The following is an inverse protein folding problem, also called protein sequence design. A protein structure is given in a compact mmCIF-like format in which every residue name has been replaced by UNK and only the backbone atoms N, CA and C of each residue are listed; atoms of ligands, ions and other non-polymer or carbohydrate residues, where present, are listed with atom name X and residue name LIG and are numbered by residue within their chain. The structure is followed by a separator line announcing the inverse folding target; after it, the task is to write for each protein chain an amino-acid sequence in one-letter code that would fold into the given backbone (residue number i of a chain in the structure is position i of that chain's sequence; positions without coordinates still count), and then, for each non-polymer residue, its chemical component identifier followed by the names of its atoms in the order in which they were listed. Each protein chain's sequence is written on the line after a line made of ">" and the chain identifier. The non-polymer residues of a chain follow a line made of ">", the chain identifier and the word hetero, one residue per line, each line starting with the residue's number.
data_IF_375114532526
#
_entry.id   IF_375114532526
#
_cell.length_a   1.000
_cell.length_b   1.000
_cell.length_c   1.000
_cell.angle_alpha   90.00
_cell.angle_beta   90.00
_cell.angle_gamma   90.00
#
_symmetry.space_group_name_H-M   'P 1'
#
loop_
_entity.id
_entity.type
_entity.pdbx_description
1 polymer ?
#
# COMPACT_ATOMS: atom_id res chain seq x y z
N UNK A 1 -30.98 -12.32 14.07
CA UNK A 1 -29.70 -12.09 13.33
C UNK A 1 -30.31 -13.01 11.99
N UNK A 2 -29.78 -12.54 11.05
CA UNK A 2 -30.27 -13.31 9.66
C UNK A 2 -29.04 -14.52 9.42
N UNK A 3 -28.91 -16.01 9.03
CA UNK A 3 -28.22 -16.31 8.50
C UNK A 3 -27.16 -15.20 7.40
N UNK A 4 -27.75 -15.02 6.73
CA UNK A 4 -27.37 -14.06 5.04
C UNK A 4 -26.33 -12.77 5.96
N UNK A 5 -26.77 -12.35 7.02
CA UNK A 5 -26.03 -11.10 7.71
C UNK A 5 -24.44 -11.73 8.35
N UNK A 6 -24.45 -12.81 8.85
CA UNK A 6 -23.40 -13.37 9.40
C UNK A 6 -22.14 -13.89 8.38
N UNK A 7 -22.83 -14.62 7.49
CA UNK A 7 -22.82 -14.92 5.79
C UNK A 7 -21.59 -13.48 5.33
N UNK A 8 -22.17 -12.38 5.15
CA UNK A 8 -21.98 -11.25 4.33
C UNK A 8 -20.89 -10.06 5.40
N UNK A 9 -20.78 -10.61 6.56
CA UNK A 9 -20.00 -10.14 7.69
C UNK A 9 -18.52 -10.65 7.41
N UNK A 10 -18.66 -12.60 7.74
CA UNK A 10 -17.35 -12.54 7.74
C UNK A 10 -16.51 -12.63 6.17
N UNK A 11 -17.53 -12.67 5.43
CA UNK A 11 -17.02 -12.62 4.18
C UNK A 11 -16.39 -11.23 3.87
N UNK A 12 -16.60 -10.19 4.44
CA UNK A 12 -15.97 -8.86 4.49
C UNK A 12 -14.30 -8.30 5.63
N UNK A 13 -14.91 -9.41 6.40
CA UNK A 13 -13.94 -9.70 7.84
C UNK A 13 -12.33 -9.81 6.99
N UNK A 14 -12.81 -11.76 6.03
CA UNK A 14 -11.76 -12.07 5.82
C UNK A 14 -11.12 -11.31 4.10
N UNK A 15 -11.87 -10.35 3.27
CA UNK A 15 -11.19 -9.69 2.74
C UNK A 15 -10.53 -8.73 3.07
N UNK A 16 -10.77 -7.87 3.96
CA UNK A 16 -10.08 -6.89 4.81
C UNK A 16 -8.62 -7.30 4.64
N UNK A 17 -8.82 -8.65 5.60
CA UNK A 17 -7.39 -9.05 6.17
C UNK A 17 -6.64 -9.12 5.04
N UNK A 18 -7.15 -10.17 3.89
CA UNK A 18 -6.33 -10.39 2.58
C UNK A 18 -6.15 -9.09 2.02
N UNK A 19 -6.35 -7.91 1.77
CA UNK A 19 -6.08 -6.73 1.63
C UNK A 19 -5.34 -5.83 2.42
N UNK A 20 -5.25 -6.15 3.66
CA UNK A 20 -4.05 -5.86 4.13
C UNK A 20 -2.79 -6.64 4.42
N UNK A 21 -2.56 -7.78 4.59
CA UNK A 21 -2.02 -8.75 4.04
C UNK A 21 -1.21 -8.47 2.78
N UNK A 22 -1.84 -8.25 2.10
CA UNK A 22 -1.15 -7.75 0.63
C UNK A 22 -0.36 -7.07 0.45
N UNK A 23 -0.76 -6.15 0.71
CA UNK A 23 -0.31 -4.43 0.62
C UNK A 23 0.79 -4.12 2.02
N UNK A 24 0.48 -5.34 3.05
CA UNK A 24 1.94 -4.67 3.96
C UNK A 24 3.02 -5.50 3.15
N UNK A 25 2.76 -6.69 2.61
CA UNK A 25 3.60 -7.80 2.10
C UNK A 25 4.63 -6.56 0.73
N UNK A 26 4.04 -6.23 0.24
CA UNK A 26 4.35 -4.90 -0.85
C UNK A 26 5.13 -3.71 -0.36
N UNK A 27 4.20 -3.38 0.97
CA UNK A 27 5.51 -2.36 1.78
C UNK A 27 6.50 -2.80 2.37
N UNK A 28 7.07 -3.83 2.72
CA UNK A 28 8.38 -5.14 3.54
C UNK A 28 9.34 -4.99 2.19
N UNK A 29 8.20 -5.39 0.94
CA UNK A 29 9.76 -5.46 -0.22
C UNK A 29 9.79 -4.07 -0.96
N UNK A 30 8.91 -3.02 -0.65
CA UNK A 30 9.26 -1.65 -1.20
C UNK A 30 10.20 -1.04 -0.12
N UNK A 31 10.43 -1.26 1.23
CA UNK A 31 11.55 -1.27 2.21
C UNK A 31 12.66 -1.80 1.93
N UNK A 32 12.31 -3.06 1.79
CA UNK A 32 14.08 -3.77 1.96
C UNK A 32 14.50 -3.02 0.30
N UNK A 33 13.36 -2.97 -0.71
CA UNK A 33 14.54 -2.80 -1.93
C UNK A 33 14.75 -1.17 -1.89
N UNK A 34 14.30 -0.43 -0.78
CA UNK A 34 14.27 1.23 -1.05
C UNK A 34 16.04 0.84 -0.16
N UNK A 35 16.04 0.00 0.61
CA UNK A 35 17.07 -0.25 1.98
C UNK A 35 18.78 -0.41 1.01
N UNK A 36 18.45 -1.76 -0.19
CA UNK A 36 19.72 -2.32 -0.68
C UNK A 36 20.15 -1.14 -1.66
N UNK A 37 19.21 -0.71 -2.57
CA UNK A 37 19.32 -0.28 -4.08
C UNK A 37 19.20 1.29 -3.63
N UNK A 38 18.60 2.04 -2.88
CA UNK A 38 18.57 3.48 -2.51
C UNK A 38 16.91 3.27 -3.42
N UNK A 39 17.02 3.98 -4.73
CA UNK A 39 15.83 3.40 -5.74
C UNK A 39 15.19 2.23 -5.98
N UNK A 40 15.52 1.19 -5.82
CA UNK A 40 14.48 -0.58 -5.84
C UNK A 40 13.03 -0.22 -5.77
N UNK A 41 12.93 0.72 -4.92
CA UNK A 41 11.11 0.93 -4.49
C UNK A 41 10.31 1.13 -5.57
N UNK A 42 11.39 1.89 -6.86
CA UNK A 42 10.82 2.28 -8.20
C UNK A 42 10.32 0.85 -9.01
N UNK A 43 11.26 -0.24 -8.71
CA UNK A 43 10.57 -1.39 -9.77
C UNK A 43 9.59 -2.53 -8.91
N UNK A 44 9.60 -1.79 -7.45
CA UNK A 44 8.15 -2.78 -6.41
C UNK A 44 7.10 -1.86 -6.72
N UNK A 45 7.58 -0.48 -7.24
CA UNK A 45 5.81 0.40 -7.23
C UNK A 45 5.74 0.39 -9.10
N UNK A 46 6.61 -0.05 -9.89
CA UNK A 46 5.72 -0.52 -11.08
C UNK A 46 5.33 -1.99 -11.45
N UNK A 47 5.92 -2.64 -10.81
CA UNK A 47 5.65 -4.12 -10.20
C UNK A 47 4.02 -3.99 -9.48
N UNK A 48 3.62 -3.29 -8.80
CA UNK A 48 2.52 -3.08 -8.14
C UNK A 48 1.75 -2.42 -9.05
N UNK A 49 2.48 -1.51 -9.75
CA UNK A 49 1.00 -0.63 -11.00
C UNK A 49 0.69 -1.52 -12.31
N UNK A 50 1.32 -2.24 -12.38
CA UNK A 50 1.16 -3.18 -13.91
C UNK A 50 0.07 -4.41 -12.91
N UNK A 51 -0.09 -5.05 -11.63
CA UNK A 51 -0.96 -5.89 -10.98
C UNK A 51 -2.03 -5.08 -11.09
N UNK A 52 -2.22 -3.76 -10.59
CA UNK A 52 -3.13 -3.17 -10.40
C UNK A 52 -3.88 -2.58 -12.47
N UNK A 53 -3.16 -2.91 -13.00
CA UNK A 53 -3.44 -2.66 -14.37
C UNK A 53 -4.18 -3.85 -14.73
N UNK A 54 -3.96 -5.03 -14.85
CA UNK A 54 -4.31 -6.26 -15.04
C UNK A 54 -5.81 -6.46 -13.91
N UNK A 55 -5.39 -6.06 -12.97
CA UNK A 55 -7.32 -6.15 -12.04
C UNK A 55 -7.94 -5.61 -12.88
N UNK A 56 -7.76 -3.71 -13.10
CA UNK A 56 -8.45 -2.94 -13.71
C UNK A 56 -8.83 -3.65 -15.39
N UNK A 57 -8.47 -4.47 -15.62
CA UNK A 57 -8.60 -4.86 -16.53
C UNK A 57 -9.57 -6.21 -16.44
N UNK A 58 -9.66 -7.29 -15.99
CA UNK A 58 -10.30 -8.18 -15.97
C UNK A 58 -11.61 -7.83 -14.90
N UNK A 59 -11.54 -6.78 -13.93
CA UNK A 59 -12.63 -5.97 -13.89
C UNK A 59 -13.74 -5.22 -14.78
N UNK A 60 -13.01 -4.93 -15.75
CA UNK A 60 -13.70 -3.84 -17.33
C UNK A 60 -13.98 -5.21 -17.71
N UNK A 61 -14.24 -6.34 -17.36
CA UNK A 61 -14.00 -7.69 -18.43
C UNK A 61 -13.52 -7.16 -20.20
N UNK A 62 -12.14 -6.53 -20.05
CA UNK A 62 -11.27 -6.35 -21.07
C UNK A 62 -11.88 -5.09 -22.04
N UNK A 63 -12.65 -4.68 -21.95
CA UNK A 63 -13.59 -3.74 -22.46
C UNK A 63 -12.93 -2.43 -22.21
N UNK A 64 -11.98 -2.07 -23.04
CA UNK A 64 -11.76 -0.49 -23.22
C UNK A 64 -12.52 0.79 -23.00
N UNK A 65 -13.39 0.68 -23.26
CA UNK A 65 -14.83 1.99 -22.50
C UNK A 65 -14.91 1.84 -21.19
N UNK A 66 -14.73 0.66 -20.61
CA UNK A 66 -14.99 0.40 -19.01
C UNK A 66 -13.71 1.17 -18.25
N UNK A 67 -12.36 0.92 -18.55
CA UNK A 67 -11.25 1.78 -17.90
C UNK A 67 -10.92 2.87 -17.19
N UNK A 68 -11.91 3.81 -17.72
CA UNK A 68 -11.95 4.83 -16.95
C UNK A 68 -12.53 4.50 -15.68
N UNK A 69 -13.78 4.11 -15.33
CA UNK A 69 -14.39 3.82 -14.60
C UNK A 69 -13.66 2.67 -13.74
N UNK A 70 -12.76 1.72 -13.99
CA UNK A 70 -12.02 0.91 -13.43
C UNK A 70 -10.91 1.64 -12.95
N UNK A 71 -10.56 2.59 -13.42
CA UNK A 71 -9.68 3.07 -12.55
C UNK A 71 -9.95 4.37 -11.68
N UNK A 72 -11.26 4.57 -11.94
CA UNK A 72 -11.75 5.76 -10.75
C UNK A 72 -12.33 4.69 -9.44
N UNK A 73 -12.60 3.75 -9.63
CA UNK A 73 -12.61 2.22 -8.92
C UNK A 73 -12.02 2.47 -7.94
N UNK A 74 -10.81 2.26 -8.36
CA UNK A 74 -9.45 1.70 -7.74
C UNK A 74 -8.83 2.80 -7.45
N UNK A 75 -8.95 4.43 -7.72
CA UNK A 75 -8.05 5.36 -7.25
C UNK A 75 -8.68 5.97 -5.83
N UNK A 76 -10.08 4.96 -5.29
CA UNK A 76 -10.46 5.53 -3.98
C UNK A 76 -9.89 5.18 -3.01
N UNK A 77 -9.59 3.66 -2.90
CA UNK A 77 -8.22 3.39 -1.78
C UNK A 77 -6.85 3.21 -2.13
N UNK A 78 -6.55 3.35 -3.98
CA UNK A 78 -5.43 3.37 -4.32
C UNK A 78 -4.15 4.40 -4.18
N UNK A 79 -5.30 5.62 -4.25
CA UNK A 79 -3.93 6.87 -3.38
C UNK A 79 -3.48 6.80 -2.65
N UNK A 80 -4.51 6.30 -0.91
CA UNK A 80 -4.31 6.04 -0.07
C UNK A 80 -3.00 4.69 -0.02
N UNK A 81 -3.07 3.81 -0.72
CA UNK A 81 -1.88 2.66 -1.30
C UNK A 81 -0.60 3.23 -1.26
N UNK A 82 -0.69 3.50 -2.31
CA UNK A 82 0.45 4.03 -3.43
C UNK A 82 1.22 5.21 -2.22
N UNK A 83 0.71 6.48 -1.88
CA UNK A 83 0.81 7.23 -0.95
C UNK A 83 1.83 6.44 0.29
N UNK A 84 0.97 5.17 1.05
CA UNK A 84 1.94 4.07 1.96
C UNK A 84 3.65 3.85 1.04
N UNK A 85 3.25 3.88 0.00
CA UNK A 85 4.41 2.97 -0.48
C UNK A 85 5.39 3.71 -0.86
N UNK A 86 5.15 5.22 -1.22
CA UNK A 86 6.10 6.25 -1.07
C UNK A 86 6.99 6.57 -0.03
N UNK A 87 6.04 6.52 1.28
CA UNK A 87 6.06 7.09 2.49
C UNK A 87 7.42 5.88 2.80
N UNK A 88 7.03 4.74 2.55
CA UNK A 88 7.28 3.34 3.10
C UNK A 88 9.11 3.44 2.35
N UNK A 89 9.02 3.70 0.94
CA UNK A 89 10.07 4.07 0.18
C UNK A 89 11.24 5.15 0.61
N UNK A 90 10.59 6.51 0.89
CA UNK A 90 11.28 7.61 1.78
C UNK A 90 12.21 6.74 2.94
N UNK A 91 11.11 6.43 4.00
CA UNK A 91 11.12 5.95 5.08
C UNK A 91 12.95 5.01 5.10
N UNK A 92 12.81 4.11 4.17
CA UNK A 92 14.38 3.21 3.55
C UNK A 92 14.85 3.87 3.30
N UNK A 93 15.13 4.86 2.22
CA UNK A 93 15.86 5.43 1.55
C UNK A 93 16.65 6.43 2.71
N UNK A 94 16.06 7.40 3.60
CA UNK A 94 16.61 8.54 4.25
C UNK A 94 17.20 7.17 5.54
N UNK A 95 16.71 5.97 5.69
CA UNK A 95 17.17 5.43 6.90
C UNK A 95 18.65 4.67 6.39
N UNK A 96 18.49 3.75 4.52
CA UNK A 96 19.78 3.72 4.26
C UNK A 96 21.32 4.66 3.94
N UNK A 97 20.32 5.81 3.40
CA UNK A 97 21.55 7.14 3.50
C UNK A 97 22.09 6.97 4.66
N UNK A 98 21.45 7.67 5.71
CA UNK A 98 21.59 8.47 6.78
C UNK A 98 22.38 7.15 7.87
N UNK A 99 22.29 5.79 7.78
CA UNK A 99 23.06 4.63 8.53
C UNK A 99 24.59 5.04 7.64
N UNK A 100 24.68 4.90 6.41
CA UNK A 100 25.88 5.17 5.55
C UNK A 100 26.68 5.92 5.76
N UNK A 101 26.10 7.21 5.98
CA UNK A 101 26.67 8.48 6.04
C UNK A 101 26.69 8.95 7.50
N UNK A 102 26.28 8.47 8.29
CA UNK A 102 27.01 8.94 9.92
C UNK A 102 27.21 7.84 10.68
N UNK A 103 26.79 6.77 10.17
CA UNK A 103 26.87 5.37 11.09
C UNK A 103 26.57 5.17 12.08
N UNK A 104 26.16 4.19 12.92
CA UNK A 104 25.55 4.07 14.16
C UNK A 104 25.93 4.39 15.59
N UNK A 105 27.34 4.92 15.75
CA UNK A 105 27.93 5.77 16.61
C UNK A 105 27.51 6.83 17.20
N UNK A 106 26.85 7.49 15.87
CA UNK A 106 26.91 9.05 16.00
C UNK A 106 25.75 9.37 16.32
N UNK A 107 25.75 11.13 17.00
CA UNK A 107 24.44 11.64 17.89
C UNK A 107 23.27 11.47 16.73
N UNK A 108 23.20 11.60 15.61
CA UNK A 108 22.14 11.76 14.31
C UNK A 108 21.85 10.05 14.08
N UNK A 109 21.70 9.37 14.63
CA UNK A 109 21.33 8.36 14.45
C UNK A 109 19.79 7.78 15.44
N UNK A 110 19.85 8.38 16.40
CA UNK A 110 18.55 8.13 16.67
C UNK A 110 17.51 9.23 16.04
N UNK A 111 17.78 10.14 15.52
CA UNK A 111 16.99 10.90 14.72
C UNK A 111 16.66 10.65 13.39
N UNK A 112 17.44 9.65 12.64
CA UNK A 112 17.32 9.00 11.80
C UNK A 112 16.50 7.92 11.56
N UNK A 113 16.53 7.33 12.71
CA UNK A 113 15.42 6.15 13.22
C UNK A 113 14.35 6.45 13.35
N UNK A 114 14.28 7.33 14.41
CA UNK A 114 12.89 8.20 14.42
C UNK A 114 12.55 8.30 13.48
N UNK A 115 12.83 9.25 12.67
CA UNK A 115 12.11 9.68 11.26
C UNK A 115 11.64 8.70 10.54
N UNK A 116 12.50 7.73 10.01
CA UNK A 116 12.13 6.56 9.49
C UNK A 116 11.13 5.62 9.94
N UNK A 117 11.09 5.50 11.55
CA UNK A 117 9.91 5.03 12.23
C UNK A 117 8.36 5.64 12.09
N UNK A 118 8.62 6.85 12.06
CA UNK A 118 7.70 7.76 11.92
C UNK A 118 6.92 7.61 10.43
N UNK A 119 7.86 7.75 9.54
CA UNK A 119 7.32 7.69 8.25
C UNK A 119 6.83 6.21 7.58
N UNK A 120 7.20 4.91 8.70
CA UNK A 120 6.42 3.71 8.59
C UNK A 120 5.43 3.49 9.32
N UNK A 121 5.17 4.52 9.94
CA UNK A 121 4.36 4.32 11.05
C UNK A 121 3.01 5.16 10.41
N UNK A 122 3.37 6.35 9.61
CA UNK A 122 2.36 7.32 8.66
C UNK A 122 2.19 6.16 7.73
N UNK A 123 2.55 5.43 6.45
CA UNK A 123 2.35 4.29 5.40
C UNK A 123 1.63 2.81 5.95
N UNK A 124 1.93 2.62 7.62
CA UNK A 124 1.14 1.91 8.07
C UNK A 124 -0.62 2.31 8.17
N UNK A 125 -0.72 3.52 9.16
CA UNK A 125 -2.03 4.08 8.88
C UNK A 125 -2.62 4.35 7.48
N UNK A 126 -2.26 4.83 6.57
CA UNK A 126 -2.51 4.89 5.48
C UNK A 126 -3.07 3.51 4.47
N UNK A 127 -2.40 2.73 4.77
CA UNK A 127 -2.91 1.28 4.37
C UNK A 127 -3.77 0.35 5.37
N UNK A 128 -4.17 1.16 6.54
CA UNK A 128 -5.11 0.56 7.22
C UNK A 128 -6.51 1.73 6.96
N UNK A 129 -6.39 3.06 6.42
CA UNK A 129 -7.33 3.88 5.71
C UNK A 129 -7.76 3.29 4.44
N UNK A 130 -6.91 2.60 3.54
CA UNK A 130 -7.06 2.43 2.08
C UNK A 130 -8.12 1.14 2.03
N UNK A 131 -7.54 -0.14 3.09
CA UNK A 131 -8.29 -1.24 3.34
C UNK A 131 -9.55 -0.91 3.70
N UNK A 132 -9.64 0.10 4.77
CA UNK A 132 -11.20 0.40 5.02
C UNK A 132 -11.80 1.08 3.80
N UNK A 133 -11.50 1.36 3.10
CA UNK A 133 -12.08 2.73 2.09
C UNK A 133 -12.54 1.38 0.82
N UNK A 134 -11.75 0.07 0.87
CA UNK A 134 -11.69 -1.20 -0.55
C UNK A 134 -13.13 -1.74 0.19
N UNK A 135 -12.62 -2.05 1.34
CA UNK A 135 -13.66 -2.84 1.76
C UNK A 135 -15.29 -2.17 1.91
N UNK A 136 -15.71 -1.14 2.41
CA UNK A 136 -16.36 -0.85 2.72
C UNK A 136 -17.27 0.74 2.03
N UNK A 137 -16.25 1.65 1.79
CA UNK A 137 -17.23 2.52 0.82
C UNK A 137 -16.83 2.03 -0.71
N UNK A 138 -16.42 1.41 -1.31
CA UNK A 138 -15.89 1.12 -2.78
C UNK A 138 -17.05 0.60 -3.10
N UNK A 139 -17.30 -0.66 -2.67
CA UNK A 139 -18.73 -1.32 -3.20
C UNK A 139 -19.88 -0.51 -2.88
N UNK A 140 -19.86 0.30 -2.19
CA UNK A 140 -21.23 1.48 -2.28
C UNK A 140 -20.90 2.79 -2.97
N UNK A 141 -19.98 2.95 -3.61
CA UNK A 141 -19.84 3.76 -5.15
C UNK A 141 -20.21 3.18 -6.27
N UNK A 142 -19.26 1.50 -6.20
CA UNK A 142 -19.35 1.24 -7.42
C UNK A 142 -19.99 -0.04 -7.62
N UNK A 143 -21.35 -0.18 -7.52
CA UNK A 143 -22.13 -1.45 -7.21
C UNK A 143 -22.25 -2.03 -8.31
#
# INVERSE_FOLDING_TARGET
>A
MDKADITGNATKQTRFLAIISNNIYVMIFTLVFSLIFGAGAIFVLAWNASVIGAAISIFTKYEISGIPLGVARYMVHGIPEIAAYFATALAGGIFGVGLLRHGIRHKMFGRILENSAMLLFIAILLLLFAAVIEVYLTPILFN
#
